data_IF_072757824106
#
_entry.id   IF_072757824106
#
_cell.length_a   1.000
_cell.length_b   1.000
_cell.length_c   1.000
_cell.angle_alpha   90.00
_cell.angle_beta   90.00
_cell.angle_gamma   90.00
#
_symmetry.space_group_name_H-M   'P 1'
#
loop_
_entity.id
_entity.type
_entity.pdbx_description
1 polymer ?
#
# COMPACT_ATOMS: atom_id res chain seq x y z
N UNK A 1 -8.46 15.77 -0.26
CA UNK A 1 -8.77 14.71 -1.21
C UNK A 1 -7.91 13.81 -1.72
N UNK A 2 -6.89 13.89 -1.43
CA UNK A 2 -5.51 12.17 -1.27
C UNK A 2 -5.85 11.51 -0.51
N UNK A 3 -5.80 12.12 0.88
CA UNK A 3 -5.81 11.34 2.57
C UNK A 3 -7.40 10.37 2.32
N UNK A 4 -8.67 11.51 1.88
CA UNK A 4 -9.65 10.37 1.91
C UNK A 4 -9.48 9.71 1.08
N UNK A 5 -8.86 9.84 -0.43
CA UNK A 5 -8.96 8.47 -1.63
C UNK A 5 -8.23 7.76 -0.94
N UNK A 6 -6.88 7.65 -0.56
CA UNK A 6 -5.88 6.34 0.48
C UNK A 6 -6.59 5.93 1.34
N UNK A 7 -7.61 6.02 2.33
CA UNK A 7 -8.42 5.55 3.25
C UNK A 7 -9.21 4.83 2.92
N UNK A 8 -9.76 5.12 1.49
CA UNK A 8 -11.05 4.03 0.75
C UNK A 8 -10.15 2.96 0.22
N UNK A 9 -9.10 3.38 -0.63
CA UNK A 9 -8.71 2.27 -1.02
C UNK A 9 -7.79 1.36 0.02
N UNK A 10 -7.76 1.63 1.46
CA UNK A 10 -7.29 0.36 2.66
C UNK A 10 -5.96 0.60 2.54
N UNK A 11 -5.56 1.84 2.47
CA UNK A 11 -4.22 2.17 3.41
C UNK A 11 -4.90 2.74 4.55
N UNK A 12 -3.86 2.69 5.53
CA UNK A 12 -3.46 2.78 6.79
C UNK A 12 -2.72 4.15 7.24
N UNK A 13 -2.94 5.09 8.36
CA UNK A 13 -2.20 6.14 8.42
C UNK A 13 -1.45 5.29 9.88
N UNK A 14 0.25 5.49 9.61
CA UNK A 14 1.33 5.19 10.32
C UNK A 14 1.94 6.38 10.96
N UNK A 15 2.40 6.80 11.86
CA UNK A 15 3.46 7.84 12.26
C UNK A 15 4.94 7.62 12.11
N UNK A 16 5.62 7.90 11.06
CA UNK A 16 6.87 7.61 11.03
C UNK A 16 7.59 8.03 12.10
N UNK A 17 9.11 8.05 12.33
CA UNK A 17 10.18 8.47 13.55
C UNK A 17 9.91 10.25 13.66
N UNK A 18 10.23 10.67 12.52
CA UNK A 18 9.80 12.08 11.99
C UNK A 18 8.36 12.46 12.50
N UNK A 19 7.54 11.73 13.08
CA UNK A 19 6.13 12.42 13.39
C UNK A 19 4.76 12.56 12.48
N UNK A 20 5.72 11.83 11.05
CA UNK A 20 5.03 12.28 9.54
C UNK A 20 3.85 11.56 9.48
N UNK A 21 2.91 11.55 8.90
CA UNK A 21 1.85 10.73 8.67
C UNK A 21 2.23 10.04 7.27
N UNK A 22 2.60 8.65 7.15
CA UNK A 22 2.37 8.00 6.44
C UNK A 22 1.69 6.75 6.14
N UNK A 23 0.93 6.69 4.90
CA UNK A 23 -0.12 6.04 4.49
C UNK A 23 0.60 4.52 4.39
N UNK A 24 -0.01 3.36 4.91
CA UNK A 24 0.78 1.90 4.80
C UNK A 24 -0.67 1.29 3.58
N UNK A 25 -0.35 0.11 3.05
CA UNK A 25 -0.76 -0.54 2.82
C UNK A 25 -0.17 -1.63 2.18
N UNK A 26 -0.87 -2.99 2.38
CA UNK A 26 -0.04 -4.46 1.86
C UNK A 26 -0.35 -5.12 0.88
N UNK A 27 0.34 -5.36 -0.33
CA UNK A 27 -0.06 -6.26 -1.58
C UNK A 27 0.97 -7.42 -1.42
N UNK A 28 0.62 -8.41 -1.50
CA UNK A 28 1.00 -9.36 -1.98
C UNK A 28 2.21 -10.11 -2.61
N UNK A 29 2.09 -9.29 -3.51
CA UNK A 29 3.31 -8.95 -5.03
C UNK A 29 3.93 -8.13 -4.49
N UNK A 30 4.07 -7.18 -4.11
CA UNK A 30 5.15 -6.35 -3.90
C UNK A 30 5.21 -5.96 -2.29
N UNK A 31 4.80 -6.27 -1.80
CA UNK A 31 4.94 -6.61 0.26
C UNK A 31 4.17 -5.09 0.61
N UNK A 32 5.25 -3.85 1.50
CA UNK A 32 4.62 -2.89 1.80
C UNK A 32 4.60 -2.39 0.86
N UNK A 33 3.22 -1.09 0.45
CA UNK A 33 3.28 -0.06 -0.23
C UNK A 33 2.55 1.29 0.49
N UNK A 34 3.88 1.98 0.49
CA UNK A 34 3.74 3.41 1.42
C UNK A 34 3.55 5.16 0.09
N UNK A 35 3.02 4.94 1.36
CA UNK A 35 1.76 6.72 0.15
C UNK A 35 2.43 8.01 1.21
N UNK A 36 3.15 8.98 0.88
CA UNK A 36 3.52 9.99 1.17
C UNK A 36 2.89 11.18 0.45
N UNK A 37 2.07 11.90 1.61
CA UNK A 37 1.26 13.41 1.13
C UNK A 37 2.37 13.91 1.00
N UNK A 38 2.94 14.90 -0.18
CA UNK A 38 3.90 15.58 -0.22
C UNK A 38 3.03 17.14 -1.09
N UNK A 39 3.79 18.05 -1.16
CA UNK A 39 3.61 19.16 -1.82
C UNK A 39 5.17 19.72 -2.75
N UNK A 40 4.91 19.84 -3.72
CA UNK A 40 6.02 19.92 -4.36
C UNK A 40 5.83 20.91 -5.42
N UNK A 41 6.12 22.15 -5.52
CA UNK A 41 6.19 23.52 -6.46
C UNK A 41 4.23 24.00 -6.26
N UNK A 42 3.86 24.20 -5.31
CA UNK A 42 2.47 24.34 -4.79
C UNK A 42 1.30 23.66 -5.46
N UNK A 43 2.22 22.06 -6.21
CA UNK A 43 0.59 21.22 -6.35
C UNK A 43 0.85 20.27 -5.40
N UNK A 44 -0.34 19.62 -4.88
CA UNK A 44 -0.60 18.53 -3.63
C UNK A 44 -0.57 17.17 -4.37
N UNK A 45 0.74 16.55 -3.68
CA UNK A 45 0.29 15.35 -4.47
C UNK A 45 0.43 13.74 -3.56
N UNK A 46 0.67 12.53 -3.93
CA UNK A 46 0.70 11.18 -3.52
C UNK A 46 2.26 10.87 -3.74
N UNK A 47 3.19 10.84 -2.87
CA UNK A 47 4.24 9.51 -3.65
C UNK A 47 4.21 8.42 -3.29
N UNK A 48 4.34 7.52 -4.02
CA UNK A 48 4.28 6.10 -3.72
C UNK A 48 5.26 5.13 -3.57
N UNK A 49 5.80 4.88 -2.36
CA UNK A 49 7.17 3.74 -2.60
C UNK A 49 6.48 2.75 -2.40
N UNK A 50 6.67 1.65 -3.41
CA UNK A 50 6.45 0.02 -3.48
C UNK A 50 7.94 -0.50 -3.87
N UNK A 51 8.58 -1.22 -2.90
CA UNK A 51 9.23 -2.21 -3.55
C UNK A 51 10.55 -1.17 -3.43
N UNK A 52 11.52 -1.74 -4.64
CA UNK A 52 12.57 -0.23 -5.39
C UNK A 52 12.03 1.18 -6.24
N UNK A 53 10.64 0.99 -6.40
CA UNK A 53 9.78 1.94 -7.37
C UNK A 53 9.20 3.17 -6.33
N UNK A 54 9.80 4.61 -6.74
CA UNK A 54 8.97 5.73 -5.90
C UNK A 54 8.58 6.00 -7.55
N UNK A 55 7.30 6.57 -6.92
CA UNK A 55 6.34 7.01 -8.08
C UNK A 55 5.16 8.48 -7.33
N UNK A 56 6.02 9.52 -8.19
CA UNK A 56 4.67 10.92 -7.63
C UNK A 56 3.12 10.84 -8.62
N UNK A 57 2.43 10.78 -8.10
CA UNK A 57 0.93 11.33 -8.76
C UNK A 57 0.91 12.49 -7.93
N UNK A 58 0.20 13.37 -9.02
CA UNK A 58 -0.27 14.81 -8.78
C UNK A 58 -1.95 14.57 -9.14
N UNK A 59 -2.18 13.70 -9.96
CA UNK A 59 -3.28 13.20 -10.70
C UNK A 59 -4.17 12.22 -9.96
N UNK A 60 -5.20 12.19 -9.57
CA UNK A 60 -6.29 11.21 -9.04
C UNK A 60 -6.49 10.06 -10.27
N UNK A 61 -6.36 9.90 -11.44
CA UNK A 61 -6.84 8.82 -12.72
C UNK A 61 -5.97 7.83 -12.37
N UNK A 62 -4.69 8.94 -12.85
CA UNK A 62 -2.96 8.09 -13.01
C UNK A 62 -3.02 7.42 -11.46
N UNK A 63 -2.92 7.65 -10.53
CA UNK A 63 -2.96 7.02 -9.09
C UNK A 63 -3.85 5.56 -8.80
N UNK A 64 -4.84 6.08 -9.93
CA UNK A 64 -5.69 4.57 -9.73
C UNK A 64 -5.17 3.92 -10.47
N UNK A 65 -5.41 4.18 -11.44
CA UNK A 65 -4.68 3.08 -12.57
C UNK A 65 -3.53 2.37 -12.06
N UNK A 66 -2.43 3.03 -11.59
CA UNK A 66 -1.51 2.51 -10.58
C UNK A 66 -1.70 1.59 -9.69
N UNK A 67 -2.77 2.10 -8.68
CA UNK A 67 -3.22 0.96 -7.74
C UNK A 67 -3.78 -0.13 -8.24
N UNK A 68 -4.71 -0.13 -9.43
CA UNK A 68 -5.50 -1.19 -9.85
C UNK A 68 -4.55 -2.08 -10.49
N UNK A 69 -3.38 -1.59 -11.20
CA UNK A 69 -2.54 -2.46 -11.80
C UNK A 69 -1.48 -3.70 -10.83
N UNK A 70 -1.41 -2.67 -9.13
CA UNK A 70 -1.08 -3.37 -8.41
C UNK A 70 -1.82 -4.30 -8.12
N UNK A 71 -2.91 -3.77 -7.30
CA UNK A 71 -3.91 -5.06 -7.32
C UNK A 71 -4.43 -6.23 -8.12
N UNK A 72 -4.00 -5.84 -9.74
CA UNK A 72 -4.19 -6.70 -10.42
C UNK A 72 -2.89 -8.06 -10.45
N UNK A 73 -2.29 -7.37 -10.67
CA UNK A 73 -0.66 -8.20 -10.50
C UNK A 73 -0.76 -9.02 -9.11
N UNK A 74 -1.23 -8.60 -8.49
CA UNK A 74 -1.90 -9.43 -7.02
C UNK A 74 -2.91 -10.67 -7.29
N UNK A 75 -3.80 -10.19 -7.89
CA UNK A 75 -4.59 -11.07 -8.00
C UNK A 75 -4.57 -12.18 -9.28
N UNK A 76 -3.52 -12.07 -10.19
CA UNK A 76 -2.87 -12.69 -11.23
C UNK A 76 -2.09 -13.93 -10.41
N UNK A 77 -1.06 -13.34 -9.34
CA UNK A 77 -0.33 -14.53 -8.19
C UNK A 77 -1.06 -15.72 -7.87
N UNK A 78 -1.87 -16.47 -8.79
CA UNK A 78 -2.07 -17.84 -8.63
C UNK A 78 -2.70 -18.28 -6.97
N UNK A 79 -3.48 -19.22 -7.05
CA UNK A 79 -4.25 -20.19 -6.18
C UNK A 79 -3.56 -20.78 -4.96
N UNK A 80 -2.03 -21.03 -5.63
CA UNK A 80 -0.57 -21.18 -4.51
C UNK A 80 0.07 -20.20 -3.24
N UNK A 81 -0.37 -18.90 -3.84
CA UNK A 81 0.42 -17.86 -2.92
C UNK A 81 -0.52 -17.36 -1.89
N UNK A 82 -1.75 -17.69 -2.51
CA UNK A 82 -3.29 -17.91 -1.20
C UNK A 82 -3.20 -18.68 -0.31
N UNK A 83 -2.71 -19.93 -0.87
CA UNK A 83 -2.66 -20.95 0.26
C UNK A 83 -1.17 -20.85 1.05
N UNK A 84 -0.33 -20.22 0.90
CA UNK A 84 0.77 -19.87 1.46
C UNK A 84 0.35 -18.86 2.37
N UNK A 85 -0.29 -17.65 2.41
CA UNK A 85 -0.83 -16.61 3.16
C UNK A 85 -1.90 -17.49 4.10
N UNK A 86 -2.69 -17.98 4.09
CA UNK A 86 -3.71 -19.16 4.73
C UNK A 86 -2.40 -20.27 6.20
N UNK A 87 -1.55 -20.80 5.53
CA UNK A 87 -0.84 -21.40 6.43
C UNK A 87 0.07 -20.10 7.48
N UNK A 88 0.60 -19.17 6.74
CA UNK A 88 1.41 -17.95 7.53
C UNK A 88 0.62 -17.24 8.60
N UNK A 89 -0.64 -17.47 8.27
CA UNK A 89 -1.67 -16.59 8.95
C UNK A 89 -1.77 -17.69 10.53
N UNK A 90 -2.29 -19.06 10.23
CA UNK A 90 -2.43 -19.99 10.90
C UNK A 90 -1.13 -19.95 12.09
N UNK A 91 -0.72 -19.93 11.41
CA UNK A 91 1.15 -20.04 12.50
C UNK A 91 1.30 -18.71 13.50
N UNK A 92 0.86 -17.54 12.61
CA UNK A 92 0.80 -16.66 13.41
C UNK A 92 -0.05 -16.52 14.53
N UNK A 93 -1.55 -16.74 14.59
CA UNK A 93 -2.63 -17.06 15.38
C UNK A 93 -2.37 -18.28 16.51
N UNK A 94 -1.81 -18.97 15.81
CA UNK A 94 -1.35 -20.18 17.13
C UNK A 94 0.04 -19.89 18.07
N UNK A 95 0.73 -18.77 17.71
CA UNK A 95 1.94 -17.94 18.54
C UNK A 95 0.92 -16.93 19.47
N UNK A 96 0.22 -16.59 18.76
CA UNK A 96 -0.55 -15.37 19.78
C UNK A 96 -1.45 -16.11 20.72
N UNK A 97 -1.86 -17.17 20.64
CA UNK A 97 -2.95 -18.25 21.01
C UNK A 97 -2.28 -19.08 22.70
N UNK A 98 -1.16 -18.88 23.03
CA UNK A 98 0.05 -19.40 23.89
C UNK A 98 0.66 -18.08 24.69
#
# INVERSE_FOLDING_TARGET
MFRRYLLKNRFWPVKNRNGETVFVTHSASQGGVYAFLERQNERRGVRIVAGDEETFFDNFEKLDEYLDQIKRSTRSQSNFVSILERRSRQAYFRQLAL
#
